data_IF_893708674591
#
_entry.id   IF_893708674591
#
_cell.length_a   1.000
_cell.length_b   1.000
_cell.length_c   1.000
_cell.angle_alpha   90.00
_cell.angle_beta   90.00
_cell.angle_gamma   90.00
#
_symmetry.space_group_name_H-M   'P 1'
#
loop_
_entity.id
_entity.type
_entity.pdbx_description
1 polymer ?
#
# COMPACT_ATOMS: atom_id res chain seq x y z
N UNK A 1 -12.40 -12.97 -6.67
CA UNK A 1 -11.85 -14.41 -6.74
C UNK A 1 -12.24 -15.05 -8.07
N UNK A 2 -12.88 -14.78 -8.61
CA UNK A 2 -13.45 -15.86 -9.62
C UNK A 2 -12.51 -15.37 -11.04
N UNK A 3 -12.23 -14.40 -11.23
CA UNK A 3 -10.87 -14.00 -12.08
C UNK A 3 -9.60 -14.60 -11.52
N UNK A 4 -9.45 -14.58 -10.73
CA UNK A 4 -8.44 -15.32 -10.09
C UNK A 4 -8.31 -17.05 -10.43
N UNK A 5 -9.80 -17.42 -10.41
CA UNK A 5 -9.82 -18.73 -10.68
C UNK A 5 -9.55 -19.12 -12.19
N UNK A 6 -10.96 -18.32 -12.92
CA UNK A 6 -10.81 -17.94 -14.15
C UNK A 6 -9.54 -18.47 -14.54
N UNK A 7 -8.30 -17.53 -14.27
CA UNK A 7 -6.99 -17.90 -15.13
C UNK A 7 -5.85 -19.11 -14.16
N UNK A 8 -6.74 -19.94 -13.50
CA UNK A 8 -5.85 -21.11 -12.68
C UNK A 8 -4.98 -20.61 -11.83
N UNK A 9 -4.97 -19.58 -11.07
CA UNK A 9 -4.04 -18.75 -10.69
C UNK A 9 -4.65 -19.19 -9.20
N UNK A 10 -4.14 -19.00 -7.94
CA UNK A 10 -4.74 -19.44 -6.27
C UNK A 10 -3.66 -18.49 -5.49
N UNK A 11 -4.59 -17.71 -4.53
CA UNK A 11 -3.70 -17.33 -3.68
C UNK A 11 -4.14 -17.91 -2.29
N UNK A 12 -2.62 -18.06 -1.44
CA UNK A 12 -2.76 -18.37 -0.45
C UNK A 12 -3.50 -17.47 0.70
N UNK A 13 -4.25 -17.48 1.46
CA UNK A 13 -5.25 -16.73 2.14
C UNK A 13 -4.85 -16.04 3.27
N UNK A 14 -4.03 -17.59 4.15
CA UNK A 14 -3.30 -17.68 5.10
C UNK A 14 -2.66 -17.19 5.05
N UNK A 15 -1.55 -17.48 4.32
CA UNK A 15 -0.61 -16.80 4.49
C UNK A 15 -0.29 -15.13 3.94
N UNK A 16 -1.24 -14.58 3.17
CA UNK A 16 -1.61 -13.28 3.04
C UNK A 16 -2.11 -12.46 4.15
N UNK A 17 -3.19 -13.32 4.82
CA UNK A 17 -3.42 -13.19 6.44
C UNK A 17 -2.33 -12.86 7.31
N UNK A 18 -1.38 -13.94 7.14
CA UNK A 18 -0.16 -13.62 8.19
C UNK A 18 0.84 -12.58 8.11
N UNK A 19 1.11 -12.32 6.96
CA UNK A 19 1.67 -11.27 6.29
C UNK A 19 1.31 -10.06 6.85
N UNK A 20 0.25 -9.58 5.94
CA UNK A 20 -0.71 -8.38 6.40
C UNK A 20 -1.03 -8.09 8.17
N UNK A 21 -1.23 -9.42 8.50
CA UNK A 21 -1.32 -9.00 9.98
C UNK A 21 -3.00 -8.90 10.63
N UNK A 22 -3.49 -9.21 9.37
CA UNK A 22 -5.21 -8.38 9.17
C UNK A 22 -6.02 -9.84 9.14
N UNK A 23 -7.25 -9.67 9.35
CA UNK A 23 -8.42 -11.09 8.42
C UNK A 23 -8.55 -11.12 6.90
N UNK A 24 -8.60 -12.08 6.24
CA UNK A 24 -8.48 -11.70 4.73
C UNK A 24 -9.56 -12.79 3.89
N UNK A 25 -10.67 -12.35 3.79
CA UNK A 25 -11.29 -12.88 3.22
C UNK A 25 -11.74 -13.10 1.49
N UNK A 26 -11.39 -14.58 1.36
CA UNK A 26 -11.56 -14.23 -0.48
C UNK A 26 -13.08 -14.00 -0.80
N UNK A 27 -13.37 -13.04 -1.98
CA UNK A 27 -14.69 -12.59 -2.04
C UNK A 27 -14.73 -12.60 -3.28
N UNK A 28 -15.78 -12.91 -4.30
CA UNK A 28 -16.73 -12.63 -5.45
C UNK A 28 -18.09 -11.80 -5.17
N UNK A 29 -17.66 -10.57 -5.70
CA UNK A 29 -18.83 -9.47 -5.93
C UNK A 29 -19.88 -9.84 -7.08
N UNK A 30 -19.16 -10.00 -8.14
CA UNK A 30 -20.37 -10.80 -9.33
C UNK A 30 -21.17 -11.69 -9.10
N UNK A 31 -20.64 -12.92 -7.97
CA UNK A 31 -21.48 -13.82 -7.59
C UNK A 31 -21.96 -14.08 -6.45
N UNK A 32 -21.74 -12.82 -5.56
CA UNK A 32 -22.01 -12.85 -4.32
C UNK A 32 -21.38 -13.60 -3.48
N UNK A 33 -20.55 -14.27 -3.19
CA UNK A 33 -19.48 -15.52 -3.06
C UNK A 33 -18.87 -14.52 -1.71
N UNK A 34 -18.82 -15.61 -0.46
CA UNK A 34 -17.86 -14.87 0.70
C UNK A 34 -18.43 -13.76 1.56
N UNK A 35 -19.55 -12.61 0.83
CA UNK A 35 -20.02 -11.77 1.56
C UNK A 35 -20.31 -11.68 2.95
N UNK A 36 -20.99 -12.64 3.16
CA UNK A 36 -21.57 -13.09 4.74
C UNK A 36 -20.02 -12.98 5.80
N UNK A 37 -19.43 -13.45 5.10
CA UNK A 37 -17.86 -14.20 5.84
C UNK A 37 -16.86 -12.75 6.10
N UNK A 38 -17.09 -11.38 4.81
CA UNK A 38 -16.71 -10.66 5.23
C UNK A 38 -17.12 -10.08 6.50
N UNK A 39 -19.12 -9.95 5.86
CA UNK A 39 -19.29 -8.85 6.80
C UNK A 39 -19.10 -9.63 8.63
N UNK A 40 -18.98 -10.62 8.61
CA UNK A 40 -19.02 -11.37 9.74
C UNK A 40 -16.95 -11.08 10.52
N UNK A 41 -16.43 -11.36 9.84
CA UNK A 41 -15.06 -11.09 10.07
C UNK A 41 -14.67 -9.46 10.50
N UNK A 42 -15.80 -8.44 9.55
CA UNK A 42 -15.66 -7.07 10.04
C UNK A 42 -16.41 -6.75 11.11
N UNK A 43 -17.36 -7.21 11.74
CA UNK A 43 -18.15 -7.52 12.98
C UNK A 43 -17.38 -6.79 14.13
N UNK A 44 -16.66 -8.84 13.87
CA UNK A 44 -15.84 -9.42 14.62
C UNK A 44 -14.74 -8.51 15.53
N UNK A 45 -13.90 -7.88 13.87
CA UNK A 45 -12.76 -7.14 14.32
C UNK A 45 -13.08 -5.79 14.83
N UNK A 46 -13.91 -4.93 14.78
CA UNK A 46 -14.75 -3.68 15.31
C UNK A 46 -14.65 -4.09 16.44
N UNK A 47 -15.60 -4.99 16.98
CA UNK A 47 -16.08 -5.52 18.39
C UNK A 47 -14.78 -6.22 19.53
N UNK A 48 -13.38 -6.60 18.81
CA UNK A 48 -12.63 -6.92 19.22
C UNK A 48 -11.40 -5.67 19.52
N UNK A 49 -11.91 -4.90 18.81
CA UNK A 49 -11.29 -3.43 18.64
C UNK A 49 -9.54 -3.85 17.96
N UNK A 50 -9.65 -5.03 16.98
CA UNK A 50 -8.33 -5.58 16.68
C UNK A 50 -7.83 -4.81 15.65
N UNK A 51 -6.05 -4.45 15.85
CA UNK A 51 -5.21 -3.62 15.02
C UNK A 51 -4.68 -4.61 14.14
N UNK A 52 -4.23 -3.96 13.07
CA UNK A 52 -3.16 -4.93 12.23
C UNK A 52 -1.81 -4.65 13.06
N UNK A 53 -1.01 -5.75 12.70
CA UNK A 53 0.31 -5.62 12.82
C UNK A 53 1.11 -4.19 12.21
N UNK A 54 1.79 -3.62 13.23
CA UNK A 54 2.44 -2.46 12.25
C UNK A 54 3.45 -3.18 11.59
N UNK A 55 3.02 -3.07 9.85
CA UNK A 55 4.42 -3.07 8.91
C UNK A 55 4.76 -2.04 8.77
N UNK A 56 6.10 -2.56 8.51
CA UNK A 56 7.67 -2.14 8.32
C UNK A 56 7.75 -1.58 6.89
N UNK A 57 7.94 -1.49 6.08
CA UNK A 57 7.92 -1.85 4.79
C UNK A 57 8.43 -0.75 3.84
N UNK A 58 9.05 0.00 4.34
CA UNK A 58 9.89 1.04 4.16
C UNK A 58 11.38 1.06 4.36
N UNK A 59 12.14 1.50 3.32
CA UNK A 59 13.62 1.26 3.41
C UNK A 59 14.15 2.41 2.78
N UNK A 60 15.83 2.31 3.23
CA UNK A 60 16.44 3.47 2.39
C UNK A 60 16.05 5.14 2.82
N UNK A 61 15.93 5.96 1.76
CA UNK A 61 15.97 7.50 2.52
C UNK A 61 14.64 7.33 2.09
N UNK A 62 13.70 6.17 2.06
CA UNK A 62 11.96 7.28 2.39
C UNK A 62 11.92 6.77 3.71
N UNK A 63 12.32 5.55 4.04
CA UNK A 63 12.41 5.11 5.60
C UNK A 63 13.03 6.50 6.83
N UNK A 64 14.17 7.06 6.38
CA UNK A 64 14.41 7.85 6.82
C UNK A 64 13.49 9.41 6.92
N UNK A 65 12.89 9.71 5.81
CA UNK A 65 12.63 10.85 5.85
C UNK A 65 11.07 10.21 6.24
N UNK A 66 10.65 9.61 6.42
CA UNK A 66 9.14 9.35 7.16
C UNK A 66 9.21 9.18 8.81
N UNK A 67 10.67 8.35 9.18
CA UNK A 67 11.06 8.31 10.30
C UNK A 67 11.52 9.63 11.16
N UNK A 68 11.92 10.66 10.17
CA UNK A 68 12.52 12.28 10.45
C UNK A 68 11.38 12.52 10.74
N UNK A 69 10.25 12.68 9.65
CA UNK A 69 8.87 13.57 9.78
C UNK A 69 7.86 13.37 10.96
N UNK A 70 8.01 11.81 11.53
CA UNK A 70 7.04 11.08 12.26
C UNK A 70 7.88 11.81 13.73
N UNK A 71 9.22 11.50 13.92
CA UNK A 71 9.41 12.82 15.05
C UNK A 71 9.45 13.98 15.29
N UNK A 72 9.33 14.84 13.99
CA UNK A 72 9.05 15.97 14.11
C UNK A 72 7.68 16.16 14.43
N UNK A 73 6.47 15.67 14.30
CA UNK A 73 5.15 16.04 14.14
C UNK A 73 4.68 15.05 15.53
N UNK A 74 5.42 14.08 16.14
CA UNK A 74 4.94 13.30 17.24
C UNK A 74 3.76 14.00 18.17
N UNK A 75 4.32 15.12 18.98
CA UNK A 75 3.16 16.21 19.59
C UNK A 75 1.98 16.28 19.36
N UNK A 76 2.17 16.81 18.19
CA UNK A 76 0.79 17.17 16.92
C UNK A 76 -0.12 15.95 16.66
N UNK A 77 0.72 14.93 15.98
CA UNK A 77 0.14 13.63 15.99
C UNK A 77 -0.74 13.22 17.28
N UNK A 78 0.08 13.50 18.55
CA UNK A 78 -0.98 12.55 19.49
C UNK A 78 -1.94 13.82 20.24
N UNK A 79 -1.95 15.00 19.78
CA UNK A 79 -2.68 15.66 19.96
C UNK A 79 -3.90 15.90 19.10
N UNK A 80 -3.44 15.73 17.72
CA UNK A 80 -4.93 15.47 16.97
C UNK A 80 -5.39 13.74 16.71
N UNK A 81 -5.18 12.72 17.86
CA UNK A 81 -5.14 11.45 17.47
C UNK A 81 -5.12 10.76 16.68
N UNK A 82 -3.94 11.36 15.90
CA UNK A 82 -3.88 10.33 14.71
C UNK A 82 -2.14 9.56 14.90
N UNK A 83 -1.90 7.96 14.39
CA UNK A 83 -0.74 7.70 14.29
C UNK A 83 0.26 8.37 14.25
N UNK A 84 0.97 8.68 14.50
CA UNK A 84 2.54 9.66 14.14
C UNK A 84 2.93 9.22 12.56
N UNK A 85 3.53 7.66 12.61
CA UNK A 85 3.54 7.57 11.09
C UNK A 85 2.65 7.52 9.89
N UNK A 86 1.45 7.65 10.19
CA UNK A 86 0.39 7.73 9.04
C UNK A 86 0.68 9.33 8.75
N UNK A 87 0.35 10.27 9.82
CA UNK A 87 0.49 11.54 9.87
C UNK A 87 2.00 12.08 8.76
N UNK A 88 3.52 11.66 8.98
CA UNK A 88 4.65 11.74 8.41
C UNK A 88 3.99 11.31 7.31
N UNK A 89 3.88 10.09 6.96
CA UNK A 89 3.87 9.45 5.32
C UNK A 89 2.87 10.77 4.62
N UNK A 90 1.49 11.01 5.43
CA UNK A 90 0.57 12.24 4.78
C UNK A 90 1.95 13.35 4.25
N UNK A 91 2.41 13.85 5.03
CA UNK A 91 3.24 15.25 5.25
C UNK A 91 4.44 14.94 4.07
N UNK A 92 4.89 14.01 3.65
CA UNK A 92 5.53 13.35 2.66
C UNK A 92 4.60 13.51 1.22
N UNK A 93 3.66 13.31 1.31
CA UNK A 93 2.43 13.07 0.11
C UNK A 93 2.57 14.82 -0.29
N UNK A 94 2.58 15.33 0.81
CA UNK A 94 2.41 16.93 0.62
C UNK A 94 0.60 17.43 1.05
N UNK A 95 0.39 16.13 1.80
CA UNK A 95 -1.48 16.78 2.17
C UNK A 95 -1.44 17.72 2.83
N UNK A 96 -2.24 18.33 2.16
CA UNK A 96 -2.69 20.04 2.62
C UNK A 96 -3.82 19.63 4.26
N UNK A 97 -4.71 18.76 3.99
CA UNK A 97 -5.88 18.44 5.17
C UNK A 97 -4.85 17.83 6.44
N UNK A 98 -3.72 16.86 6.37
CA UNK A 98 -3.05 16.80 7.29
C UNK A 98 -2.42 17.63 7.48
N UNK A 99 -1.77 18.29 6.74
CA UNK A 99 -0.95 20.19 7.89
C UNK A 99 -2.05 20.65 8.46
N UNK A 100 -3.02 21.01 8.41
CA UNK A 100 -3.72 21.83 8.85
C UNK A 100 -4.36 21.33 9.96
N UNK A 101 -4.46 20.19 10.01
CA UNK A 101 -4.93 19.53 11.04
C UNK A 101 -4.35 18.99 12.23
N UNK A 102 -2.88 19.00 11.84
CA UNK A 102 -1.53 19.10 13.10
C UNK A 102 -1.45 20.40 13.17
N UNK A 103 -1.82 21.72 12.41
CA UNK A 103 -1.46 22.87 13.37
C UNK A 103 0.30 23.29 13.25
N UNK A 104 0.85 22.51 12.14
CA UNK A 104 2.36 23.02 12.21
C UNK A 104 3.10 24.32 11.95
N UNK A 105 4.11 24.94 11.97
CA UNK A 105 4.37 25.86 12.72
C UNK A 105 4.95 26.24 11.20
N UNK A 106 5.60 27.18 10.87
CA UNK A 106 5.93 28.29 9.74
C UNK A 106 7.29 27.27 9.65
N UNK A 107 8.09 26.86 10.73
CA UNK A 107 9.42 26.50 11.23
C UNK A 107 9.55 24.90 10.66
N UNK A 108 8.23 24.46 11.14
CA UNK A 108 7.98 22.86 10.96
C UNK A 108 8.04 22.33 9.78
N UNK A 109 6.62 23.48 8.92
CA UNK A 109 6.69 23.12 7.57
C UNK A 109 8.01 23.37 7.12
N UNK A 110 8.91 24.66 6.67
CA UNK A 110 10.47 24.20 6.16
C UNK A 110 10.69 23.58 6.42
N UNK A 111 11.31 22.45 7.88
CA UNK A 111 11.80 21.60 8.11
C UNK A 111 11.12 20.43 7.52
N UNK A 112 9.77 20.02 6.97
CA UNK A 112 9.65 19.26 6.82
C UNK A 112 9.98 18.96 4.93
N UNK A 113 9.94 20.34 4.18
CA UNK A 113 10.14 20.35 3.06
C UNK A 113 11.72 20.09 2.85
N UNK A 114 12.48 20.72 3.58
CA UNK A 114 14.08 19.98 3.04
C UNK A 114 13.98 18.96 3.51
N UNK A 115 13.50 18.15 4.40
CA UNK A 115 13.67 16.51 4.58
C UNK A 115 13.40 16.17 3.19
N UNK A 116 12.10 16.28 3.01
CA UNK A 116 11.44 15.63 1.74
C UNK A 116 12.34 15.84 0.66
N UNK A 117 12.92 17.15 0.28
CA UNK A 117 13.77 17.72 -0.90
C UNK A 117 14.78 16.77 -0.87
N UNK A 118 15.39 16.73 1.00
CA UNK A 118 16.72 15.19 0.99
C UNK A 118 16.79 13.98 0.37
N UNK A 119 15.46 13.76 0.41
CA UNK A 119 15.14 12.24 -0.26
C UNK A 119 14.98 12.65 -1.22
N UNK A 120 14.04 12.77 -2.04
CA UNK A 120 13.88 13.56 -3.59
C UNK A 120 15.43 13.59 -4.62
N UNK A 121 16.24 14.05 -3.99
CA UNK A 121 18.10 14.44 -3.82
C UNK A 121 18.69 13.38 -3.94
N UNK A 122 18.23 12.41 -2.82
CA UNK A 122 18.96 11.03 -2.79
C UNK A 122 18.66 10.16 -3.81
N UNK A 123 17.24 10.20 -3.98
CA UNK A 123 16.73 9.11 -4.88
C UNK A 123 16.22 9.13 -6.30
N UNK A 124 17.02 10.82 -6.92
CA UNK A 124 16.77 11.18 -8.59
C UNK A 124 15.49 11.20 -8.95
N UNK A 125 14.61 11.01 -7.62
CA UNK A 125 12.96 10.99 -8.25
C UNK A 125 12.31 11.88 -7.34
N UNK A 126 10.81 12.37 -7.88
CA UNK A 126 9.68 13.14 -6.66
C UNK A 126 9.41 12.09 -6.02
N UNK A 127 8.41 12.84 -4.46
CA UNK A 127 8.28 11.76 -3.69
C UNK A 127 6.61 10.95 -3.73
N UNK A 128 5.71 11.46 -4.88
CA UNK A 128 5.00 10.98 -5.28
C UNK A 128 5.79 9.27 -6.15
N UNK A 129 6.79 9.58 -7.24
CA UNK A 129 7.51 8.16 -7.15
C UNK A 129 7.85 7.33 -6.17
N UNK A 130 8.65 7.82 -5.46
CA UNK A 130 9.68 7.32 -4.23
C UNK A 130 8.14 6.56 -3.71
N UNK A 131 7.38 7.24 -3.46
CA UNK A 131 6.33 6.37 -2.31
C UNK A 131 5.72 5.28 -3.38
N UNK A 132 5.02 5.73 -4.60
CA UNK A 132 4.59 4.36 -5.63
C UNK A 132 5.78 3.33 -5.31
N UNK A 133 6.90 3.29 -5.63
CA UNK A 133 8.15 2.01 -5.60
C UNK A 133 8.18 1.52 -4.48
N UNK A 134 8.11 2.18 -3.26
CA UNK A 134 8.75 1.70 -1.79
C UNK A 134 7.15 0.58 -1.95
N UNK A 135 5.22 1.43 -1.89
CA UNK A 135 4.58 0.56 -2.38
C UNK A 135 4.31 -0.91 -3.28
N UNK A 136 4.98 -0.31 -4.31
CA UNK A 136 5.05 -1.83 -5.37
C UNK A 136 6.11 -2.77 -5.43
N UNK A 137 7.24 -1.87 -4.19
CA UNK A 137 7.73 -3.55 -4.00
C UNK A 137 7.51 -4.10 -2.86
N UNK A 138 6.95 -3.50 -2.19
CA UNK A 138 5.96 -4.52 -0.85
C UNK A 138 4.86 -5.39 -1.52
N UNK A 139 4.00 -4.97 -2.77
CA UNK A 139 3.39 -5.49 -2.68
C UNK A 139 3.98 -6.79 -3.88
N UNK A 140 4.75 -6.55 -4.48
CA UNK A 140 5.71 -7.41 -5.62
C UNK A 140 6.55 -8.45 -4.58
N UNK A 141 6.87 -8.23 -3.65
CA UNK A 141 7.23 -9.32 -2.28
C UNK A 141 6.63 -10.04 -1.72
N UNK A 142 4.94 -9.48 -1.39
CA UNK A 142 3.86 -9.92 -0.83
C UNK A 142 3.03 -11.45 -1.71
N UNK A 143 3.24 -9.91 -2.90
CA UNK A 143 2.57 -11.50 -4.55
C UNK A 143 3.82 -12.62 -5.22
N UNK A 144 4.87 -12.25 -4.78
CA UNK A 144 5.79 -13.60 -4.63
C UNK A 144 5.79 -14.61 -3.82
N UNK A 145 5.16 -14.28 -2.91
CA UNK A 145 4.99 -15.10 -1.79
C UNK A 145 3.63 -15.99 -1.09
N UNK A 146 2.80 -15.17 -1.55
CA UNK A 146 1.36 -15.37 -1.63
C UNK A 146 0.20 -15.93 -3.10
N UNK A 147 0.97 -15.41 -3.79
CA UNK A 147 0.17 -15.85 -5.47
C UNK A 147 0.89 -16.69 -6.20
N UNK A 148 0.27 -18.04 -6.59
CA UNK A 148 0.56 -19.24 -7.17
C UNK A 148 0.38 -18.55 -8.66
N UNK A 149 0.66 -18.53 -9.30
CA UNK A 149 0.17 -18.15 -10.79
C UNK A 149 0.89 -19.66 -11.97
N UNK A 150 -0.36 -20.13 -11.91
CA UNK A 150 -0.27 -21.41 -13.15
C UNK A 150 0.13 -21.39 -14.54
N UNK A 151 0.11 -19.78 -14.77
CA UNK A 151 0.73 -19.77 -16.42
C UNK A 151 -0.03 -18.49 -16.66
N UNK A 152 0.28 -18.16 -17.89
CA UNK A 152 0.15 -16.76 -18.40
C UNK A 152 -1.69 -16.58 -18.74
N UNK A 153 -2.53 -15.65 -18.78
CA UNK A 153 -4.21 -16.25 -18.44
C UNK A 153 -3.93 -16.28 -20.11
N UNK A 154 -5.29 -16.61 -20.48
CA UNK A 154 -5.62 -16.69 -22.28
C UNK A 154 -6.20 -15.76 -22.21
N UNK A 155 -6.41 -14.86 -21.84
CA UNK A 155 -6.43 -12.96 -22.22
C UNK A 155 -5.42 -12.37 -22.73
N UNK A 156 -4.11 -12.34 -21.81
CA UNK A 156 -2.67 -12.00 -22.00
C UNK A 156 -2.52 -12.61 -23.26
N UNK A 157 -2.60 -14.08 -23.51
CA UNK A 157 -2.04 -15.26 -24.75
C UNK A 157 -2.58 -14.44 -26.08
N UNK A 158 -3.92 -14.30 -25.84
CA UNK A 158 -4.83 -13.98 -27.17
C UNK A 158 -4.35 -12.49 -27.57
N UNK A 159 -4.26 -11.12 -26.17
CA UNK A 159 -3.57 -10.42 -26.54
C UNK A 159 -1.90 -10.05 -27.26
N UNK A 160 -1.53 -11.06 -26.98
CA UNK A 160 0.36 -11.10 -27.66
C UNK A 160 0.09 -11.50 -28.91
N UNK A 161 -1.11 -11.99 -29.33
CA UNK A 161 -1.58 -12.84 -30.55
C UNK A 161 -1.65 -11.84 -31.72
N UNK A 162 -3.11 -10.69 -31.13
CA UNK A 162 -3.05 -9.75 -31.76
C UNK A 162 -2.40 -8.80 -31.78
N UNK A 163 -1.72 -8.87 -30.92
CA UNK A 163 -0.60 -7.70 -31.38
C UNK A 163 0.19 -8.15 -32.00
N UNK A 164 1.37 -8.87 -31.96
CA UNK A 164 1.82 -9.84 -33.05
C UNK A 164 0.77 -10.12 -34.80
N UNK A 165 -0.27 -9.74 -35.06
CA UNK A 165 -0.99 -9.46 -35.83
C UNK A 165 -0.89 -8.13 -36.72
N UNK A 166 -1.20 -7.30 -35.53
CA UNK A 166 -1.15 -5.87 -35.83
C UNK A 166 -0.22 -4.91 -35.71
N UNK A 167 0.91 -5.35 -35.09
CA UNK A 167 2.07 -4.39 -34.77
C UNK A 167 3.63 -5.66 -35.65
N UNK A 168 3.47 -6.54 -36.01
CA UNK A 168 4.22 -7.27 -36.90
C UNK A 168 4.64 -6.89 -38.20
N UNK A 169 5.65 -6.07 -38.68
CA UNK A 169 5.85 -5.75 -39.97
C UNK A 169 6.07 -6.87 -40.77
N UNK A 170 5.26 -6.64 -41.59
CA UNK A 170 5.49 -8.04 -43.25
C UNK A 170 7.25 -7.92 -43.71
#
# INVERSE_FOLDING_TARGET
>A
MDEMRANGNTVDVNKLEEELGVPVVPISAAKNEGIDELIEHALRAAQLKMLPKRQDFCSGAVHRCIHSLAHIVEDHAEAAGVPMRFAATKLVEGDKPMMDMLRLSENEVELIGHTVAEMEAELGTDREAALADMRYAFIEKLCAQTVVKKGESKEHLRSMRLDRVLTGKY
#
